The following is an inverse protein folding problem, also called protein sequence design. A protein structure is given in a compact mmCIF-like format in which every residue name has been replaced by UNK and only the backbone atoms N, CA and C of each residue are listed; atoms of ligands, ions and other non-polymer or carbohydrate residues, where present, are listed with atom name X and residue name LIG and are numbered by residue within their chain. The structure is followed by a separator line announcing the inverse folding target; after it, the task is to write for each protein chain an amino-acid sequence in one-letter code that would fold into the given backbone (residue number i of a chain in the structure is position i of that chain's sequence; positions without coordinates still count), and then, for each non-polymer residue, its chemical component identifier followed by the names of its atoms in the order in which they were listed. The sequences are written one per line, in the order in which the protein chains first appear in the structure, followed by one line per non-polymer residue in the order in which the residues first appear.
data_IF_485261733510
#
_entry.id   IF_485261733510
#
_cell.length_a   1.000
_cell.length_b   1.000
_cell.length_c   1.000
_cell.angle_alpha   90.00
_cell.angle_beta   90.00
_cell.angle_gamma   90.00
#
_symmetry.space_group_name_H-M   'P 1'
#
loop_
_entity.id
_entity.type
_entity.pdbx_description
1 polymer ?
#
# COMPACT_ATOMS: atom_id res chain seq x y z
N UNK A 1 -9.89 19.24 10.13
CA UNK A 1 -8.84 18.52 9.11
C UNK A 1 -9.04 17.21 8.56
N UNK A 2 -8.92 16.93 7.53
CA UNK A 2 -9.68 15.44 6.91
C UNK A 2 -8.42 14.58 7.00
N UNK A 3 -8.14 14.01 8.32
CA UNK A 3 -7.18 12.86 8.14
C UNK A 3 -7.22 11.40 7.28
N UNK A 4 -6.20 11.31 6.25
CA UNK A 4 -5.43 10.51 5.15
C UNK A 4 -5.73 9.15 6.43
N UNK A 5 -6.42 8.51 5.66
CA UNK A 5 -6.45 7.08 6.36
C UNK A 5 -6.20 5.86 5.19
N UNK A 6 -6.16 6.43 4.05
CA UNK A 6 -5.73 5.09 3.35
C UNK A 6 -4.79 5.97 2.23
N UNK A 7 -4.00 5.21 1.22
CA UNK A 7 -3.57 5.50 0.23
C UNK A 7 -4.29 4.37 -0.83
N UNK A 8 -4.41 4.45 -2.18
CA UNK A 8 -4.89 3.47 -3.19
C UNK A 8 -4.35 3.35 -4.47
N UNK A 9 -3.76 2.14 -5.07
CA UNK A 9 -3.16 2.60 -6.13
C UNK A 9 -3.60 1.08 -7.27
N UNK A 10 -4.44 1.33 -8.42
CA UNK A 10 -5.05 0.34 -9.57
C UNK A 10 -4.33 0.04 -10.28
N UNK A 11 -4.11 -1.47 -10.35
CA UNK A 11 -3.18 -1.58 -11.89
C UNK A 11 -3.76 -2.76 -12.28
N UNK A 12 -3.00 -3.39 -13.68
CA UNK A 12 -3.81 -4.90 -13.99
C UNK A 12 -3.17 -5.95 -12.91
N UNK A 13 -2.89 -5.47 -12.04
CA UNK A 13 -2.25 -6.69 -10.66
C UNK A 13 -3.81 -7.08 -9.83
N UNK A 14 -4.31 -5.43 -9.39
CA UNK A 14 -5.83 -5.27 -9.09
C UNK A 14 -5.76 -3.66 -7.96
N UNK A 15 -6.04 -4.11 -6.92
CA UNK A 15 -6.07 -2.33 -5.92
C UNK A 15 -5.22 -2.61 -4.93
N UNK A 16 -4.26 -2.00 -4.62
CA UNK A 16 -3.19 -1.88 -3.89
C UNK A 16 -3.12 -0.79 -3.23
N UNK A 17 -3.24 -1.15 -1.17
CA UNK A 17 -3.65 0.11 -0.59
C UNK A 17 -2.95 -0.45 0.24
N UNK A 18 -2.55 0.91 1.29
CA UNK A 18 -1.97 1.18 2.34
C UNK A 18 -2.86 1.66 3.46
N UNK A 19 -3.32 1.32 4.53
CA UNK A 19 -4.55 1.37 5.17
C UNK A 19 -4.52 1.74 6.17
N UNK A 20 -4.26 2.58 7.18
CA UNK A 20 -4.76 3.04 8.63
C UNK A 20 -5.40 2.06 9.32
N UNK A 21 -4.64 0.93 10.34
CA UNK A 21 -5.55 0.25 11.40
C UNK A 21 -6.19 0.60 12.08
N UNK A 22 -5.88 2.23 12.51
CA UNK A 22 -5.83 2.39 14.14
C UNK A 22 -4.72 2.57 14.91
N UNK A 23 -4.08 1.14 14.42
CA UNK A 23 -2.66 1.20 14.92
C UNK A 23 -1.18 1.60 14.03
N UNK A 24 -1.26 0.42 13.07
CA UNK A 24 -0.61 0.15 11.94
C UNK A 24 -1.22 0.75 10.57
N UNK A 25 -0.09 0.79 9.78
CA UNK A 25 -0.21 1.01 8.24
C UNK A 25 0.08 -0.74 7.51
N UNK A 26 -0.94 -0.78 7.12
CA UNK A 26 -1.60 -2.56 6.28
C UNK A 26 -1.29 -2.02 5.03
N UNK A 27 -0.37 -2.93 4.74
CA UNK A 27 -0.05 -3.45 2.94
C UNK A 27 -1.35 -4.16 2.38
N UNK A 28 -2.05 -4.27 1.69
CA UNK A 28 -2.86 -4.73 0.57
C UNK A 28 -2.85 -5.06 -0.73
N UNK A 29 -3.12 -6.40 -1.15
CA UNK A 29 -3.72 -6.52 -2.38
C UNK A 29 -5.33 -6.86 -2.51
N UNK A 30 -5.71 -6.34 -2.91
CA UNK A 30 -7.38 -7.03 -3.48
C UNK A 30 -7.80 -6.92 -1.73
N UNK A 31 -7.94 -6.54 -1.47
CA UNK A 31 -8.28 -6.70 0.30
C UNK A 31 -7.17 -7.31 1.06
N UNK A 32 -6.26 -8.28 0.54
CA UNK A 32 -5.76 -9.34 1.06
C UNK A 32 -4.16 -8.72 1.84
N UNK A 33 -4.23 -8.64 2.94
CA UNK A 33 -2.84 -7.51 3.97
C UNK A 33 -1.59 -8.87 3.76
N UNK A 34 -0.72 -7.83 3.59
CA UNK A 34 0.85 -9.20 3.36
C UNK A 34 2.03 -7.93 3.70
N UNK A 35 1.49 -7.19 4.98
CA UNK A 35 2.34 -5.89 5.85
C UNK A 35 1.65 -5.06 6.27
N UNK A 36 2.09 -4.91 7.78
CA UNK A 36 1.99 -3.63 8.90
C UNK A 36 3.25 -2.87 9.00
N UNK A 37 3.10 -2.03 9.15
CA UNK A 37 4.09 -1.05 9.11
C UNK A 37 3.60 0.72 10.15
N UNK A 38 4.70 0.75 10.85
CA UNK A 38 4.63 1.78 11.66
C UNK A 38 4.01 3.78 10.95
N UNK A 39 4.44 3.60 9.99
CA UNK A 39 4.04 4.93 8.76
C UNK A 39 3.70 4.33 7.43
N UNK A 40 2.88 5.02 6.69
CA UNK A 40 2.89 5.32 5.52
C UNK A 40 3.43 4.94 4.63
N UNK A 41 4.83 5.71 4.77
CA UNK A 41 5.94 6.28 3.59
C UNK A 41 6.53 5.17 3.58
N UNK A 42 7.09 4.64 4.72
CA UNK A 42 7.86 2.91 5.13
C UNK A 42 7.25 2.23 4.53
N UNK A 43 5.58 1.84 4.33
CA UNK A 43 5.21 0.80 4.13
C UNK A 43 5.14 1.15 2.58
N UNK A 44 5.40 2.06 2.00
CA UNK A 44 4.99 2.46 0.52
C UNK A 44 6.93 2.47 -0.24
N UNK A 45 7.70 2.75 0.68
CA UNK A 45 9.39 2.17 0.58
C UNK A 45 9.44 0.75 0.28
N UNK A 46 8.99 -0.02 1.40
CA UNK A 46 9.29 -1.11 1.28
C UNK A 46 8.61 -2.00 0.34
N UNK A 47 6.99 -1.32 -0.23
CA UNK A 47 6.46 -2.32 -1.59
C UNK A 47 6.61 -1.79 -2.24
N UNK A 48 7.62 -0.62 -2.69
CA UNK A 48 8.29 -0.57 -4.28
C UNK A 48 9.40 -1.01 -4.49
N UNK A 49 9.61 -1.36 -3.34
CA UNK A 49 11.48 -2.01 -3.78
C UNK A 49 10.93 -3.55 -3.43
N UNK A 50 9.74 -4.28 -3.24
CA UNK A 50 10.13 -5.82 -2.98
C UNK A 50 10.62 -5.96 -1.64
N UNK A 51 10.40 -5.31 -0.88
CA UNK A 51 11.05 -5.65 0.65
C UNK A 51 10.12 -6.22 1.79
N UNK A 52 8.73 -5.85 1.14
CA UNK A 52 7.26 -6.43 1.79
C UNK A 52 7.66 -7.93 2.01
N UNK A 53 6.85 -8.64 2.70
CA UNK A 53 6.48 -10.27 2.75
C UNK A 53 5.83 -10.10 1.07
N UNK A 54 6.05 -11.50 0.60
CA UNK A 54 5.49 -11.99 -0.44
C UNK A 54 4.51 -11.55 -1.29
N UNK A 55 3.23 -10.81 -1.84
CA UNK A 55 2.48 -10.67 -2.44
C UNK A 55 1.67 -11.75 -2.32
N UNK A 56 0.17 -11.60 -2.09
CA UNK A 56 -0.40 -12.87 -2.57
C UNK A 56 -0.53 -13.26 -4.10
N UNK A 57 0.04 -14.61 -4.29
CA UNK A 57 0.00 -15.89 -5.47
C UNK A 57 1.27 -15.57 -6.08
N UNK A 58 2.55 -14.97 -4.93
CA UNK A 58 3.61 -15.19 -4.98
C UNK A 58 4.20 -13.92 -5.81
N UNK A 59 3.62 -12.89 -6.00
CA UNK A 59 4.24 -11.38 -6.78
C UNK A 59 4.84 -11.51 -6.15
N UNK A 60 6.31 -10.32 -6.60
CA UNK A 60 7.02 -9.16 -6.33
C UNK A 60 6.34 -7.98 -6.69
N UNK A 61 6.43 -7.06 -5.93
CA UNK A 61 5.23 -5.55 -6.20
C UNK A 61 6.47 -5.25 -6.53
N UNK A 62 7.73 -5.20 -6.87
CA UNK A 62 8.66 -4.29 -7.33
C UNK A 62 8.75 -4.70 -9.29
N UNK A 63 8.31 -5.55 -9.57
CA UNK A 63 7.84 -5.85 -10.71
C UNK A 63 6.40 -5.11 -11.32
N UNK A 64 5.84 -4.87 -10.38
CA UNK A 64 4.16 -4.65 -10.57
C UNK A 64 3.80 -3.37 -11.19
N UNK A 65 5.01 -2.37 -11.14
CA UNK A 65 5.06 -1.02 -11.97
C UNK A 65 4.39 -0.25 -10.90
N UNK A 66 4.31 -0.25 -9.74
CA UNK A 66 3.96 0.92 -8.45
C UNK A 66 4.91 2.12 -8.41
N UNK A 67 4.07 3.57 -8.56
CA UNK A 67 4.86 4.21 -8.57
C UNK A 67 5.27 4.69 -7.29
N UNK A 68 6.52 5.28 -7.17
CA UNK A 68 8.10 5.07 -6.75
C UNK A 68 7.62 6.66 -5.69
N UNK A 69 6.78 7.45 -5.81
CA UNK A 69 6.01 8.76 -5.22
C UNK A 69 4.82 8.47 -4.86
N UNK A 70 4.40 8.26 -3.22
CA UNK A 70 3.11 7.71 -2.74
C UNK A 70 2.05 9.08 -2.97
N UNK A 71 2.72 10.40 -3.24
CA UNK A 71 2.10 11.48 -3.86
C UNK A 71 1.14 10.98 -4.96
N UNK A 72 1.42 10.02 -5.92
CA UNK A 72 0.90 9.68 -7.32
C UNK A 72 -0.55 8.69 -6.90
N UNK A 73 -0.96 7.77 -5.65
CA UNK A 73 -1.86 7.28 -5.20
C UNK A 73 -2.89 8.19 -4.94
N UNK A 74 -4.02 7.06 -5.04
CA UNK A 74 -5.29 8.19 -4.15
C UNK A 74 -5.50 8.15 -2.97
N UNK A 75 -5.45 9.51 -2.23
CA UNK A 75 -5.67 9.46 -1.30
C UNK A 75 -6.91 9.32 -0.49
N UNK A 76 -7.35 8.73 0.43
CA UNK A 76 -8.63 8.48 1.01
C UNK A 76 -8.61 8.55 2.61
N UNK A 77 -9.81 9.67 2.25
CA UNK A 77 -10.09 10.75 3.83
C UNK A 77 -11.19 9.88 4.51
N UNK A 78 -11.07 10.14 6.31
CA UNK A 78 -12.11 9.87 7.15
C UNK A 78 -13.19 10.61 6.49
N UNK A 79 -14.59 10.94 6.45
CA UNK A 79 -15.40 11.67 6.29
C UNK A 79 -15.90 11.62 7.84
#
# INVERSE_FOLDING_TARGET
MNTVIAFAFRNRFGLWSIRYTGRFWRVALNDQPFGDYISAAGAHEDLVRGYCFTAPGGLDPAECGLPEDLSEWEPVHQR
#
